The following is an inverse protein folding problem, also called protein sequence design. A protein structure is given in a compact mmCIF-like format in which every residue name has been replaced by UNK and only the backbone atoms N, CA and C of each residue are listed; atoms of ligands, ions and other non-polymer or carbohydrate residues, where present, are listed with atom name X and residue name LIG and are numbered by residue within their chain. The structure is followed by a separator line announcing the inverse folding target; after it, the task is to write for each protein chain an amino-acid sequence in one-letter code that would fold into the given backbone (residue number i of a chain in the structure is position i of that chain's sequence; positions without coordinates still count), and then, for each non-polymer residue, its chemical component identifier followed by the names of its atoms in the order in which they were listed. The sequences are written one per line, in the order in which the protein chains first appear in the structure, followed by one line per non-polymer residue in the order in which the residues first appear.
data_IF_940287573472
#
_entry.id   IF_940287573472
#
_cell.length_a   1.000
_cell.length_b   1.000
_cell.length_c   1.000
_cell.angle_alpha   90.00
_cell.angle_beta   90.00
_cell.angle_gamma   90.00
#
_symmetry.space_group_name_H-M   'P 1'
#
loop_
_entity.id
_entity.type
_entity.pdbx_description
1 polymer ?
#
# COMPACT_ATOMS: atom_id res chain seq x y z
N UNK A 1 11.49 -10.30 -7.91
CA UNK A 1 10.54 -9.64 -8.79
C UNK A 1 9.68 -10.24 -9.44
N UNK A 2 8.71 -9.72 -10.03
CA UNK A 2 7.44 -10.40 -10.57
C UNK A 2 7.75 -10.16 -11.95
N UNK A 3 7.51 -10.64 -13.09
CA UNK A 3 7.50 -10.56 -14.49
C UNK A 3 6.23 -9.87 -14.95
N UNK A 4 6.42 -9.09 -15.79
CA UNK A 4 5.37 -8.18 -16.01
C UNK A 4 5.65 -8.13 -17.50
N UNK A 5 4.51 -8.04 -19.05
CA UNK A 5 4.85 -7.71 -20.38
C UNK A 5 3.63 -6.80 -20.36
N UNK A 6 4.88 -5.50 -21.22
CA UNK A 6 4.36 -4.61 -21.20
C UNK A 6 3.94 -5.07 -23.41
N UNK A 7 2.86 -4.76 -22.90
CA UNK A 7 2.53 -5.07 -24.63
C UNK A 7 1.90 -3.31 -25.55
N UNK A 8 2.52 -3.23 -26.58
CA UNK A 8 2.31 -1.67 -27.40
C UNK A 8 2.27 -2.10 -28.66
N UNK A 9 1.01 -1.93 -29.74
CA UNK A 9 1.17 -1.36 -30.93
C UNK A 9 1.74 -0.75 -31.63
N UNK A 10 3.14 -0.78 -32.59
CA UNK A 10 3.83 -0.35 -33.50
C UNK A 10 3.95 -0.11 -35.15
N UNK A 11 3.58 0.85 -35.60
CA UNK A 11 3.40 0.34 -36.63
C UNK A 11 5.62 0.41 -37.64
N UNK A 12 6.31 0.41 -36.70
CA UNK A 12 7.39 0.28 -36.47
C UNK A 12 8.42 -0.82 -35.69
N UNK A 13 9.63 -1.87 -35.95
CA UNK A 13 9.95 -2.24 -35.42
C UNK A 13 10.57 -1.44 -34.29
N UNK A 14 10.27 -2.02 -33.11
CA UNK A 14 10.60 -2.14 -31.52
C UNK A 14 11.47 -2.65 -31.06
N UNK A 15 12.81 -1.88 -30.52
CA UNK A 15 13.83 -2.50 -29.46
C UNK A 15 12.84 -2.87 -28.30
N UNK A 16 12.85 -4.12 -27.55
CA UNK A 16 12.04 -4.46 -26.40
C UNK A 16 13.75 -4.97 -25.81
N UNK A 17 14.22 -4.16 -24.52
CA UNK A 17 14.85 -4.84 -23.50
C UNK A 17 14.06 -5.29 -22.67
N UNK A 18 14.55 -6.27 -21.66
CA UNK A 18 14.17 -6.71 -20.26
C UNK A 18 15.30 -5.68 -19.43
N UNK A 19 13.81 -4.91 -18.83
CA UNK A 19 14.87 -4.00 -17.13
C UNK A 19 14.06 -5.17 -16.54
N UNK A 20 15.05 -5.36 -15.67
CA UNK A 20 14.97 -5.67 -14.21
C UNK A 20 15.11 -4.65 -13.25
N UNK A 21 13.99 -4.33 -12.57
CA UNK A 21 13.59 -3.51 -11.90
C UNK A 21 13.54 -3.61 -10.41
N UNK A 22 14.51 -3.21 -9.43
CA UNK A 22 14.70 -3.62 -8.08
C UNK A 22 13.69 -2.74 -7.43
N UNK A 23 12.77 -4.02 -6.46
CA UNK A 23 11.74 -3.49 -5.75
C UNK A 23 11.75 -2.09 -5.17
N UNK A 24 12.49 -1.68 -4.59
CA UNK A 24 12.96 -0.57 -4.05
C UNK A 24 12.51 0.42 -4.99
N UNK A 25 12.66 0.48 -6.00
CA UNK A 25 12.34 1.27 -7.28
C UNK A 25 11.20 1.42 -7.45
N UNK A 26 10.75 0.82 -7.38
CA UNK A 26 8.57 -0.03 -7.82
C UNK A 26 8.23 0.92 -6.74
N UNK A 27 8.60 0.77 -5.13
CA UNK A 27 8.06 1.14 -3.96
C UNK A 27 8.43 2.87 -4.70
N UNK A 28 9.45 3.07 -4.48
CA UNK A 28 9.39 4.33 -4.37
C UNK A 28 8.76 5.20 -5.63
N UNK A 29 8.84 4.63 -6.75
CA UNK A 29 7.95 5.48 -8.18
C UNK A 29 6.19 5.31 -7.43
N UNK A 30 5.83 3.98 -6.65
CA UNK A 30 4.58 3.79 -6.25
C UNK A 30 3.83 5.08 -5.09
N UNK A 31 5.48 5.41 -4.21
CA UNK A 31 5.05 6.78 -3.48
C UNK A 31 5.32 7.95 -4.11
N UNK A 32 6.56 8.19 -4.76
CA UNK A 32 6.07 9.46 -5.64
C UNK A 32 4.93 9.62 -6.53
N UNK A 33 4.24 8.54 -6.77
CA UNK A 33 3.08 8.66 -7.95
C UNK A 33 1.94 9.21 -6.52
N UNK A 34 1.96 8.46 -5.34
CA UNK A 34 0.95 8.82 -4.25
C UNK A 34 0.74 10.03 -3.72
N UNK A 35 2.05 10.86 -3.75
CA UNK A 35 2.57 11.73 -3.15
C UNK A 35 1.67 12.80 -4.25
N UNK A 36 2.47 12.94 -5.47
CA UNK A 36 1.87 13.66 -6.87
C UNK A 36 0.43 13.70 -6.88
N UNK A 37 -0.23 12.70 -7.05
CA UNK A 37 -1.85 12.66 -7.47
C UNK A 37 -2.40 12.13 -6.56
N UNK A 38 -2.48 12.22 -4.98
CA UNK A 38 -2.82 11.48 -4.07
C UNK A 38 -3.52 12.41 -3.57
N UNK A 39 -4.47 12.59 -2.28
CA UNK A 39 -4.70 13.45 -1.67
C UNK A 39 -3.67 12.72 0.19
N UNK A 40 -3.44 13.75 0.80
CA UNK A 40 -3.37 13.54 2.12
C UNK A 40 -4.74 14.32 3.05
N UNK A 41 -5.43 13.14 3.44
CA UNK A 41 -6.61 13.17 4.45
C UNK A 41 -5.99 13.51 5.83
N UNK A 42 -4.83 13.37 6.39
CA UNK A 42 -4.39 13.51 7.72
C UNK A 42 -3.24 13.71 7.87
N UNK A 43 -3.47 14.78 8.87
CA UNK A 43 -1.76 15.27 9.19
C UNK A 43 -2.18 15.48 10.88
N UNK A 44 -1.11 15.03 11.14
CA UNK A 44 -1.59 15.06 12.70
C UNK A 44 -0.05 14.53 13.75
N UNK A 45 0.74 15.52 14.14
CA UNK A 45 2.31 14.94 14.64
C UNK A 45 2.94 14.30 14.24
N UNK A 46 3.44 14.98 13.22
CA UNK A 46 3.95 14.19 12.11
C UNK A 46 3.69 13.34 11.33
N UNK A 47 2.80 12.59 11.74
CA UNK A 47 1.53 11.31 10.62
C UNK A 47 1.13 12.52 9.45
N UNK A 48 1.28 11.50 8.24
CA UNK A 48 0.99 11.69 6.95
C UNK A 48 0.19 10.77 6.34
N UNK A 49 -1.08 10.52 6.14
CA UNK A 49 -2.30 9.32 5.36
C UNK A 49 -2.40 9.78 3.72
N UNK A 50 -1.46 8.94 2.67
CA UNK A 50 -1.76 9.68 1.48
C UNK A 50 -3.03 9.00 1.22
N UNK A 51 -3.77 9.00 0.01
CA UNK A 51 -4.78 8.04 -0.47
C UNK A 51 -4.58 8.24 -1.64
N UNK A 52 -4.61 7.90 -3.17
CA UNK A 52 -4.50 7.47 -4.17
C UNK A 52 -6.12 6.83 -4.46
N UNK A 53 -6.60 7.50 -5.23
CA UNK A 53 -8.08 6.76 -5.63
C UNK A 53 -8.64 7.05 -7.59
N UNK A 54 -7.44 6.76 -8.16
CA UNK A 54 -7.70 6.68 -9.78
C UNK A 54 -8.02 5.45 -10.21
N UNK A 55 -7.64 4.47 -10.26
CA UNK A 55 -7.60 2.92 -10.55
C UNK A 55 -8.33 1.77 -9.56
N UNK A 56 -8.91 2.14 -8.72
CA UNK A 56 -8.66 1.43 -7.00
C UNK A 56 -8.00 2.29 -5.98
N UNK A 57 -7.67 1.99 -4.75
CA UNK A 57 -6.73 2.96 -3.96
C UNK A 57 -5.69 1.97 -3.33
N UNK A 58 -4.73 3.55 -3.36
CA UNK A 58 -3.70 2.99 -2.75
C UNK A 58 -3.46 3.65 -1.65
N UNK A 59 -2.79 3.23 -0.59
CA UNK A 59 -2.76 3.98 0.59
C UNK A 59 -1.01 4.10 1.47
N UNK A 60 -0.98 5.02 1.52
CA UNK A 60 1.02 5.40 1.95
C UNK A 60 0.52 6.06 3.07
N UNK A 61 1.64 5.46 4.26
CA UNK A 61 1.24 6.62 5.38
C UNK A 61 3.07 6.63 5.57
N UNK A 62 3.47 7.67 6.22
CA UNK A 62 4.47 8.45 6.59
C UNK A 62 4.04 8.76 8.05
N UNK A 63 5.64 8.22 8.64
CA UNK A 63 5.59 8.38 10.20
C UNK A 63 6.59 9.47 10.34
N UNK A 64 7.04 10.59 9.74
CA UNK A 64 7.83 11.37 10.23
C UNK A 64 7.71 12.14 11.64
N UNK A 65 7.11 11.80 12.72
CA UNK A 65 7.35 11.80 13.97
C UNK A 65 8.49 10.74 14.74
N UNK A 66 8.44 11.32 15.61
CA UNK A 66 9.31 10.27 16.85
C UNK A 66 9.38 9.33 17.69
N UNK A 67 7.65 8.73 17.38
CA UNK A 67 6.93 7.96 17.56
C UNK A 67 6.62 6.85 16.79
N UNK A 68 6.33 5.11 17.21
CA UNK A 68 5.57 4.60 16.35
C UNK A 68 4.21 4.91 16.53
N UNK A 69 3.69 4.10 15.21
CA UNK A 69 2.73 4.61 14.67
C UNK A 69 1.50 3.28 14.76
N UNK A 70 1.32 3.26 15.47
CA UNK A 70 -0.13 1.98 14.76
C UNK A 70 -1.09 2.29 13.91
N UNK A 71 -1.42 1.62 12.81
CA UNK A 71 -2.00 1.75 11.74
C UNK A 71 -3.28 0.84 11.53
N UNK A 72 -4.57 0.97 12.16
CA UNK A 72 -5.42 -0.18 11.55
C UNK A 72 -6.08 0.32 10.49
N UNK A 73 -6.23 -0.63 9.40
CA UNK A 73 -7.14 -0.18 7.80
C UNK A 73 -7.68 -1.52 7.74
N UNK A 74 -9.13 -1.05 7.31
CA UNK A 74 -10.21 -2.40 6.98
C UNK A 74 -10.68 -1.77 5.33
N UNK A 75 -11.14 -2.77 4.29
CA UNK A 75 -11.81 -2.08 3.61
C UNK A 75 -12.57 -3.53 3.30
N UNK A 76 -14.35 -2.85 2.98
CA UNK A 76 -15.06 -3.68 3.20
C UNK A 76 -15.95 -3.72 1.68
N UNK A 77 -17.08 -4.11 1.36
CA UNK A 77 -18.15 -3.89 0.15
C UNK A 77 -17.14 -4.58 -1.37
N UNK A 78 -15.84 -5.12 -1.07
CA UNK A 78 -14.92 -5.54 -2.12
C UNK A 78 -15.76 -5.86 -2.81
N UNK A 79 -16.10 -5.69 -4.31
CA UNK A 79 -16.46 -5.86 -5.79
C UNK A 79 -15.49 -5.82 -6.59
N UNK A 80 -15.05 -7.05 -7.06
CA UNK A 80 -14.08 -6.72 -8.31
C UNK A 80 -12.69 -5.72 -8.21
N UNK A 81 -12.36 -6.18 -7.03
CA UNK A 81 -10.50 -5.11 -6.82
C UNK A 81 -9.90 -6.51 -6.20
N UNK A 82 -8.72 -6.28 -6.62
CA UNK A 82 -7.77 -7.29 -6.55
C UNK A 82 -7.03 -6.58 -5.17
N UNK A 83 -6.42 -6.86 -4.55
CA UNK A 83 -5.88 -6.28 -3.14
C UNK A 83 -4.70 -6.91 -2.92
N UNK A 84 -3.26 -6.37 -2.53
CA UNK A 84 -2.12 -6.42 -2.32
C UNK A 84 -2.04 -7.32 -1.33
N UNK A 85 -2.64 -6.95 -0.20
CA UNK A 85 -2.62 -7.86 1.42
C UNK A 85 -3.65 -8.53 0.91
N UNK A 86 -3.83 -9.92 1.94
CA UNK A 86 -4.41 -11.00 1.64
C UNK A 86 -5.91 -10.34 2.13
N UNK A 87 -7.01 -11.28 1.64
CA UNK A 87 -8.36 -10.93 1.67
C UNK A 87 -9.04 -12.15 2.39
N UNK A 88 -9.64 -11.85 3.65
CA UNK A 88 -10.46 -13.10 4.61
C UNK A 88 -12.16 -12.99 3.67
N UNK A 89 -12.43 -13.78 3.50
CA UNK A 89 -13.86 -14.38 3.45
C UNK A 89 -14.40 -14.67 4.49
N UNK A 90 -15.81 -13.97 4.35
CA UNK A 90 -17.03 -14.47 5.36
C UNK A 90 -17.48 -15.74 5.40
N UNK A 91 -18.64 -15.99 6.15
CA UNK A 91 -19.47 -17.57 6.01
C UNK A 91 -20.53 -16.93 4.81
N UNK A 92 -20.79 -15.64 5.07
CA UNK A 92 -21.57 -14.93 4.44
C UNK A 92 -21.11 -14.63 3.19
N UNK A 93 -20.31 -14.91 2.72
CA UNK A 93 -19.18 -14.62 1.28
C UNK A 93 -19.39 -12.94 1.20
N UNK A 94 -19.22 -12.55 2.09
CA UNK A 94 -18.53 -11.58 2.08
C UNK A 94 -16.91 -11.25 2.55
N UNK A 95 -16.59 -10.20 1.30
CA UNK A 95 -15.02 -10.33 1.43
C UNK A 95 -14.62 -9.19 2.31
N UNK A 96 -13.66 -8.75 2.81
CA UNK A 96 -12.69 -8.22 3.73
C UNK A 96 -11.34 -8.13 3.68
N UNK A 97 -10.70 -6.80 3.18
CA UNK A 97 -9.30 -6.81 3.96
C UNK A 97 -9.09 -6.04 5.24
N UNK A 98 -8.22 -6.32 6.12
CA UNK A 98 -8.04 -5.57 7.13
C UNK A 98 -6.13 -5.73 7.59
N UNK A 99 -5.72 -4.83 8.17
CA UNK A 99 -4.26 -4.70 7.99
C UNK A 99 -3.97 -3.89 9.98
N UNK A 100 -3.49 -4.34 10.75
CA UNK A 100 -2.97 -3.95 11.89
C UNK A 100 -1.40 -3.43 11.37
N UNK A 101 -0.92 -2.55 11.47
CA UNK A 101 0.61 -2.00 11.10
C UNK A 101 1.10 -1.44 12.00
N UNK A 102 2.63 -1.47 12.15
CA UNK A 102 3.01 -0.61 13.37
C UNK A 102 4.10 -0.49 12.58
N UNK A 103 4.42 0.94 12.63
CA UNK A 103 5.31 2.28 12.08
C UNK A 103 6.48 2.65 12.33
N UNK A 104 7.64 2.47 12.04
CA UNK A 104 8.49 3.20 13.03
C UNK A 104 8.79 4.72 13.20
N UNK A 105 9.07 5.78 13.66
CA UNK A 105 9.50 6.76 13.62
C UNK A 105 10.28 6.79 12.43
N UNK A 106 10.22 7.93 11.77
CA UNK A 106 11.07 8.46 10.50
C UNK A 106 10.65 7.34 9.07
N UNK A 107 9.75 6.71 9.04
CA UNK A 107 9.41 5.72 8.30
C UNK A 107 8.10 5.98 7.42
N UNK A 108 8.41 5.15 6.57
CA UNK A 108 7.07 5.57 5.35
C UNK A 108 7.45 3.78 4.87
N UNK A 109 5.56 3.82 4.50
CA UNK A 109 4.80 2.45 4.37
C UNK A 109 3.84 2.80 3.02
N UNK A 110 4.02 1.93 2.16
CA UNK A 110 2.51 1.47 1.95
C UNK A 110 2.31 0.61 2.06
N UNK A 111 0.70 1.14 2.67
CA UNK A 111 -0.05 0.00 3.41
C UNK A 111 -0.40 -1.05 2.21
N UNK A 112 -1.18 -0.43 1.73
CA UNK A 112 -1.59 -1.64 0.88
C UNK A 112 -2.15 -1.05 -0.82
N UNK A 113 -2.28 -1.80 -1.80
CA UNK A 113 -2.87 -1.39 -3.11
C UNK A 113 -4.18 -1.99 -2.89
N UNK A 114 -5.04 -1.51 -3.29
CA UNK A 114 -6.21 -2.29 -3.93
C UNK A 114 -6.46 -1.55 -5.59
N UNK A 115 -6.29 -2.58 -6.54
CA UNK A 115 -6.34 -2.47 -7.98
C UNK A 115 -7.94 -2.71 -8.28
N UNK A 116 -8.44 -1.47 -8.63
CA UNK A 116 -9.82 -1.86 -9.72
C UNK A 116 -9.65 -3.04 -10.59
N UNK A 117 -10.59 -4.09 -10.94
CA UNK A 117 -10.58 -5.06 -11.92
C UNK A 117 -11.49 -4.32 -13.37
N UNK A 118 -11.44 -4.38 -14.66
CA UNK A 118 -12.65 -3.95 -15.84
C UNK A 118 -13.99 -4.47 -14.75
N UNK A 119 -15.19 -3.99 -15.76
CA UNK A 119 -15.96 -4.40 -15.60
C UNK A 119 -17.22 -3.75 -14.14
N UNK A 120 -16.33 -2.33 -13.10
CA UNK A 120 -17.04 -1.30 -12.27
C UNK A 120 -16.52 -2.10 -10.78
N UNK A 121 -16.00 -1.60 -9.81
CA UNK A 121 -15.69 -1.89 -8.60
C UNK A 121 -16.64 -1.19 -7.80
N UNK A 122 -16.18 -1.69 -6.91
CA UNK A 122 -16.59 -1.34 -5.13
C UNK A 122 -15.70 -1.44 -3.96
N UNK A 123 -15.78 -0.45 -2.91
CA UNK A 123 -15.41 -0.53 -1.22
C UNK A 123 -15.87 0.15 -0.47
N UNK A 124 -15.36 0.00 0.66
CA UNK A 124 -15.44 1.00 1.64
C UNK A 124 -14.20 0.93 2.45
N UNK A 125 -13.22 1.95 2.46
CA UNK A 125 -12.53 2.02 3.21
C UNK A 125 -12.48 2.71 4.83
N UNK A 126 -11.98 2.45 5.63
CA UNK A 126 -11.90 3.09 6.97
C UNK A 126 -10.35 2.76 7.78
N UNK A 127 -9.87 3.45 8.31
CA UNK A 127 -8.75 3.75 8.68
C UNK A 127 -8.75 4.72 10.12
N UNK A 128 -7.55 3.88 11.47
CA UNK A 128 -7.52 4.68 12.35
C UNK A 128 -6.27 4.66 13.04
N UNK A 129 -5.86 5.25 13.07
CA UNK A 129 -4.35 6.13 14.05
C UNK A 129 -4.26 6.12 15.18
N UNK A 130 -3.33 5.31 16.19
CA UNK A 130 -2.81 5.33 17.56
C UNK A 130 -1.69 5.48 17.79
N UNK A 131 -0.96 6.62 18.12
CA UNK A 131 0.22 7.06 17.98
C UNK A 131 0.86 5.79 19.60
N UNK A 132 2.20 5.33 19.40
CA UNK A 132 3.01 4.71 20.60
C UNK A 132 3.76 5.56 20.74
N UNK A 133 4.08 5.38 22.12
CA UNK A 133 4.61 5.66 23.78
C UNK A 133 6.44 4.73 23.68
N UNK A 134 5.05 3.78 23.76
CA UNK A 134 6.40 2.76 24.12
C UNK A 134 6.73 1.73 23.45
N UNK A 135 8.03 1.47 23.19
CA UNK A 135 8.75 0.69 22.53
C UNK A 135 8.61 -1.26 22.36
N UNK A 136 7.74 -1.46 23.07
CA UNK A 136 7.62 -2.92 23.17
C UNK A 136 7.54 -3.65 22.25
N UNK A 137 7.93 -4.13 21.42
CA UNK A 137 7.19 -4.82 20.34
C UNK A 137 7.53 -4.09 18.97
N UNK A 138 8.69 -4.11 18.35
CA UNK A 138 9.29 -3.40 17.05
C UNK A 138 8.05 -3.27 15.85
N UNK A 139 8.37 -3.61 14.49
CA UNK A 139 7.48 -3.43 13.49
C UNK A 139 6.84 -4.41 13.45
N UNK A 140 5.66 -4.84 13.47
CA UNK A 140 4.61 -5.91 13.68
C UNK A 140 3.39 -5.37 12.20
N UNK A 141 3.05 -6.54 11.76
CA UNK A 141 2.19 -6.87 10.97
C UNK A 141 0.92 -7.81 11.11
N UNK A 142 0.19 -7.45 10.97
CA UNK A 142 -1.16 -8.69 10.55
C UNK A 142 -1.75 -7.93 10.03
N UNK A 143 -1.95 -8.94 8.51
CA UNK A 143 -1.52 -10.23 8.44
C UNK A 143 0.00 -9.77 8.61
N UNK A 144 1.33 -11.14 8.47
CA UNK A 144 2.49 -10.77 8.13
C UNK A 144 2.65 -10.37 6.89
N UNK A 145 3.91 -9.87 6.41
CA UNK A 145 4.35 -9.51 5.34
C UNK A 145 5.20 -10.63 4.87
N UNK A 146 4.60 -10.92 2.94
CA UNK A 146 5.43 -12.23 2.41
C UNK A 146 7.23 -11.45 2.22
N UNK A 147 7.73 -11.88 3.48
CA UNK A 147 9.04 -12.31 3.39
C UNK A 147 9.66 -13.60 2.55
N UNK A 148 10.84 -12.93 1.60
CA UNK A 148 10.99 -11.52 1.25
C UNK A 148 10.93 -10.87 0.40
N UNK A 149 9.62 -11.46 -0.57
CA UNK A 149 9.55 -10.51 -1.53
C UNK A 149 8.46 -9.57 -1.82
N UNK A 150 7.88 -9.02 -0.16
CA UNK A 150 7.03 -7.95 -0.16
C UNK A 150 7.99 -6.29 0.35
N UNK A 151 8.71 -6.18 -0.38
CA UNK A 151 9.84 -5.01 -0.38
C UNK A 151 8.39 -3.68 -0.60
N UNK A 152 7.51 -4.07 -1.24
CA UNK A 152 6.45 -2.76 -1.59
C UNK A 152 5.85 -2.36 0.42
N UNK A 153 5.53 -3.57 0.62
CA UNK A 153 4.92 -3.33 2.01
C UNK A 153 5.78 -2.95 3.46
N UNK A 154 7.02 -3.25 3.18
CA UNK A 154 7.81 -3.28 4.75
C UNK A 154 8.25 -2.03 4.74
N UNK A 155 8.35 -1.43 5.64
CA UNK A 155 8.73 0.04 6.55
C UNK A 155 10.53 0.50 6.18
N UNK A 156 10.47 1.63 5.43
CA UNK A 156 11.19 2.13 4.96
C UNK A 156 11.64 3.30 5.45
N UNK A 157 12.78 4.00 6.10
CA UNK A 157 13.54 5.43 6.37
C UNK A 157 13.07 6.37 5.29
N UNK A 158 12.38 7.39 5.96
CA UNK A 158 11.54 8.55 4.87
C UNK A 158 13.39 9.64 4.47
N UNK A 159 13.52 9.63 3.12
CA UNK A 159 14.58 10.30 2.55
C UNK A 159 14.29 12.11 2.76
#
# INVERSE_FOLDING_TARGET
PKPFTFAAFSARPLDVRSVEVAPEVVRDAVVAHIKRSGTCSTRSGGIFLWKLAEAGLMVYLENASTNFVELDVELTDLFNVAVSRGVQGAASGDVSMTSHDVIPPMHGMVVFIAAAMPAGHSYRFTSRFIPRQDHSGGAAHTPPLAEPDDVLHRPFFLD
#
